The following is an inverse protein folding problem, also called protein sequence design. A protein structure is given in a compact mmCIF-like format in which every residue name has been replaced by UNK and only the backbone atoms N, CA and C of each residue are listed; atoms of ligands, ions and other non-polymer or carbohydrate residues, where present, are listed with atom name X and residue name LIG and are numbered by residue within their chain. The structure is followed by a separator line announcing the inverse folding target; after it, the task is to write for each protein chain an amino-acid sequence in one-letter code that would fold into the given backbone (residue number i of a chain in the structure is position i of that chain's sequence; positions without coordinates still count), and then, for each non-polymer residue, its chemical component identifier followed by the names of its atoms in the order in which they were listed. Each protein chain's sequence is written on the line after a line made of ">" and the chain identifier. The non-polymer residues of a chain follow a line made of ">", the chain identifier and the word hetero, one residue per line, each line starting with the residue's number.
data_IF_362362174703
#
_entry.id   IF_362362174703
#
_cell.length_a   1.000
_cell.length_b   1.000
_cell.length_c   1.000
_cell.angle_alpha   90.00
_cell.angle_beta   90.00
_cell.angle_gamma   90.00
#
_symmetry.space_group_name_H-M   'P 1'
#
loop_
_entity.id
_entity.type
_entity.pdbx_description
1 polymer ?
#
# COMPACT_ATOMS: atom_id res chain seq x y z
N UNK A 1 9.96 13.97 -1.16
CA UNK A 1 9.05 12.60 -0.70
C UNK A 1 8.01 13.83 0.17
N UNK A 2 6.70 14.46 0.01
CA UNK A 2 5.80 14.51 1.00
C UNK A 2 4.97 13.44 1.46
N UNK A 3 5.49 13.33 2.94
CA UNK A 3 4.99 12.53 3.88
C UNK A 3 3.41 12.92 4.02
N UNK A 4 2.00 12.15 3.52
CA UNK A 4 1.04 12.54 3.68
C UNK A 4 0.54 11.87 4.66
N UNK A 5 0.75 12.32 6.24
CA UNK A 5 0.17 12.50 7.49
C UNK A 5 -1.44 11.78 7.15
N UNK A 6 -1.31 10.38 7.76
CA UNK A 6 -2.81 9.34 8.11
C UNK A 6 -3.20 10.46 9.05
N UNK A 7 -4.24 11.59 8.64
CA UNK A 7 -5.71 12.16 9.19
C UNK A 7 -6.37 11.82 9.90
N UNK A 8 -6.66 11.40 11.26
CA UNK A 8 -7.62 11.08 11.45
C UNK A 8 -9.00 12.05 11.14
N UNK A 9 -10.38 11.23 11.01
CA UNK A 9 -11.66 11.88 10.31
C UNK A 9 -12.28 12.04 11.60
N UNK A 10 -11.94 13.51 12.69
CA UNK A 10 -12.86 13.73 13.71
C UNK A 10 -14.36 13.44 13.53
N UNK A 11 -15.03 12.48 13.84
CA UNK A 11 -16.45 12.83 14.09
C UNK A 11 -16.98 11.64 13.02
N UNK A 12 -16.05 10.97 12.00
CA UNK A 12 -16.02 9.37 11.47
C UNK A 12 -17.28 8.76 12.15
N UNK A 13 -18.70 8.31 11.19
CA UNK A 13 -19.03 6.97 12.11
C UNK A 13 -18.36 6.00 11.92
N UNK A 14 -18.73 4.42 12.98
CA UNK A 14 -17.99 3.55 12.81
C UNK A 14 -18.13 2.92 11.36
N UNK A 15 -17.02 2.06 10.91
CA UNK A 15 -17.26 1.95 9.74
C UNK A 15 -16.75 3.15 8.52
N UNK A 16 -16.39 4.25 8.64
CA UNK A 16 -15.90 4.94 7.62
C UNK A 16 -15.16 4.56 6.82
N UNK A 17 -15.17 4.78 5.42
CA UNK A 17 -14.09 4.09 4.93
C UNK A 17 -13.35 5.79 3.91
N UNK A 18 -11.95 6.09 4.19
CA UNK A 18 -11.34 7.24 3.81
C UNK A 18 -10.13 6.84 2.94
N UNK A 19 -10.24 7.74 1.69
CA UNK A 19 -8.96 7.47 0.82
C UNK A 19 -8.08 8.27 1.15
N UNK A 20 -7.16 8.04 1.37
CA UNK A 20 -6.01 8.99 1.02
C UNK A 20 -5.63 9.63 -0.30
N UNK A 21 -5.24 10.74 -0.30
CA UNK A 21 -4.90 11.53 -1.82
C UNK A 21 -3.61 10.22 -2.77
N UNK A 22 -4.24 10.10 -4.18
CA UNK A 22 -2.92 9.30 -4.79
C UNK A 22 -2.06 9.66 -4.76
N UNK A 23 -1.12 8.67 -4.21
CA UNK A 23 0.40 8.71 -4.67
C UNK A 23 0.93 8.46 -5.96
N UNK A 24 1.88 8.92 -6.83
CA UNK A 24 2.16 8.47 -8.47
C UNK A 24 3.66 8.60 -8.47
N UNK A 25 4.33 7.29 -8.38
CA UNK A 25 5.51 7.02 -8.10
C UNK A 25 5.68 6.64 -9.88
N UNK A 26 7.41 7.87 -9.88
CA UNK A 26 8.54 7.11 -11.33
C UNK A 26 9.06 6.39 -10.78
N UNK A 27 10.05 5.10 -11.47
CA UNK A 27 10.72 4.29 -11.09
C UNK A 27 11.73 4.16 -12.10
N UNK A 28 13.11 5.58 -12.19
CA UNK A 28 14.03 4.90 -13.33
C UNK A 28 14.71 3.69 -13.39
N UNK A 29 15.59 3.26 -14.61
CA UNK A 29 16.39 1.81 -14.57
C UNK A 29 17.25 2.12 -13.16
N UNK A 30 16.74 0.82 -12.54
CA UNK A 30 17.77 0.46 -11.05
C UNK A 30 16.97 0.75 -9.60
N UNK A 31 16.00 1.91 -9.98
CA UNK A 31 15.47 2.52 -8.57
C UNK A 31 14.41 1.03 -8.13
N UNK A 32 14.14 1.12 -7.24
CA UNK A 32 13.40 0.47 -6.03
C UNK A 32 12.89 0.68 -5.10
N UNK A 33 11.95 -0.02 -4.66
CA UNK A 33 11.83 -0.01 -2.73
C UNK A 33 11.71 -0.63 -2.31
N UNK A 34 12.52 -0.95 -1.17
CA UNK A 34 12.83 -1.74 -0.02
C UNK A 34 11.59 -2.70 0.61
N UNK A 35 11.80 -3.71 1.24
CA UNK A 35 10.66 -4.19 1.57
C UNK A 35 9.90 -2.99 2.90
N UNK A 36 8.50 -3.48 2.64
CA UNK A 36 8.23 -2.60 3.62
C UNK A 36 6.29 -2.99 4.15
N UNK A 37 5.87 -2.08 5.02
CA UNK A 37 4.78 -2.83 5.30
C UNK A 37 3.81 -1.19 4.78
N UNK A 38 2.44 -1.26 4.62
CA UNK A 38 1.77 -0.07 4.49
C UNK A 38 0.77 0.15 5.31
N UNK A 39 0.96 -0.97 6.41
CA UNK A 39 0.17 -0.57 7.48
C UNK A 39 0.84 -0.31 8.98
N UNK A 40 0.00 1.16 9.12
CA UNK A 40 1.19 1.36 10.74
C UNK A 40 0.88 0.35 11.89
N UNK A 41 2.06 0.35 12.62
CA UNK A 41 1.98 -0.45 13.79
C UNK A 41 0.79 -0.41 14.91
N UNK A 42 0.12 -1.59 15.35
CA UNK A 42 -0.64 -1.78 15.89
C UNK A 42 -0.96 -0.68 17.18
N UNK A 43 0.18 -0.55 17.75
CA UNK A 43 -0.12 0.56 18.74
C UNK A 43 0.16 1.92 18.13
N UNK A 44 0.20 2.66 16.95
CA UNK A 44 -0.07 3.64 16.62
C UNK A 44 -1.14 4.07 16.28
N UNK A 45 -1.72 2.52 15.67
CA UNK A 45 -3.35 2.24 15.09
C UNK A 45 -4.20 2.77 15.85
N UNK A 46 -3.87 1.91 17.05
CA UNK A 46 -4.80 2.39 18.57
C UNK A 46 -5.03 3.87 18.83
N UNK A 47 -3.30 4.39 19.18
CA UNK A 47 -3.27 5.37 19.50
C UNK A 47 -3.68 6.57 18.70
N UNK A 48 -3.90 6.28 17.09
CA UNK A 48 -4.94 7.51 16.35
C UNK A 48 -6.04 7.11 15.86
N UNK A 49 -6.24 5.61 16.32
CA UNK A 49 -7.40 5.13 15.80
C UNK A 49 -7.89 5.15 14.63
N UNK A 50 -6.57 4.65 13.74
CA UNK A 50 -6.98 4.79 12.12
C UNK A 50 -5.93 3.66 11.65
N UNK A 51 -6.37 3.11 10.81
CA UNK A 51 -5.65 1.65 10.06
C UNK A 51 -6.09 1.83 8.39
N UNK A 52 -4.77 1.74 7.61
CA UNK A 52 -4.90 1.47 6.24
C UNK A 52 -5.77 0.16 6.06
N UNK A 53 -6.36 -0.01 5.91
CA UNK A 53 -7.55 -1.36 5.68
C UNK A 53 -7.27 -1.72 4.30
N UNK A 54 -6.66 -1.52 3.17
CA UNK A 54 -6.11 -1.82 1.63
C UNK A 54 -5.47 -0.83 0.88
N UNK A 55 -5.04 -0.90 0.53
CA UNK A 55 -4.30 -0.65 -0.61
C UNK A 55 -4.53 -0.88 -1.70
N UNK A 56 -4.68 0.23 -3.22
CA UNK A 56 -4.74 -0.29 -4.16
C UNK A 56 -3.45 0.48 -4.76
N UNK A 57 -3.15 -0.35 -6.23
CA UNK A 57 -1.88 -0.10 -6.56
C UNK A 57 -1.61 -0.29 -8.12
N UNK A 58 -2.01 0.75 -8.68
CA UNK A 58 -2.25 0.60 -10.26
C UNK A 58 -1.16 1.05 -10.95
N UNK A 59 -0.83 -0.19 -12.21
CA UNK A 59 0.42 0.08 -12.65
C UNK A 59 -0.19 0.68 -14.57
N UNK A 60 0.74 2.16 -14.24
CA UNK A 60 0.31 3.02 -15.18
C UNK A 60 0.81 2.81 -16.38
N UNK A 61 1.51 1.91 -16.39
CA UNK A 61 2.58 1.53 -17.76
C UNK A 61 2.98 -0.29 -17.87
N UNK A 62 3.19 -0.44 -18.83
CA UNK A 62 3.37 -2.26 -18.78
C UNK A 62 5.20 -2.15 -18.24
N UNK A 63 5.56 -2.68 -17.68
CA UNK A 63 7.22 -3.46 -17.65
C UNK A 63 7.52 -4.84 -17.93
N UNK A 64 8.20 -5.22 -19.01
CA UNK A 64 8.50 -7.00 -19.31
C UNK A 64 9.11 -7.08 -18.43
N UNK A 65 10.25 -6.49 -17.98
CA UNK A 65 11.21 -7.40 -17.37
C UNK A 65 11.86 -6.49 -15.73
N UNK A 66 11.91 -7.14 -14.47
CA UNK A 66 12.14 -6.09 -13.27
C UNK A 66 11.12 -5.35 -12.83
N UNK A 67 11.18 -4.35 -12.15
CA UNK A 67 10.24 -3.84 -11.56
C UNK A 67 8.93 -4.38 -10.91
N UNK A 68 9.03 -5.71 -10.39
CA UNK A 68 8.23 -6.35 -10.17
C UNK A 68 7.69 -5.58 -8.86
N UNK A 69 6.01 -6.18 -8.31
CA UNK A 69 5.88 -5.80 -7.09
C UNK A 69 6.12 -7.40 -6.28
N UNK A 70 6.80 -7.51 -5.62
CA UNK A 70 7.10 -9.09 -4.88
C UNK A 70 6.87 -8.82 -3.29
N UNK A 71 5.82 -10.12 -3.11
CA UNK A 71 5.38 -10.02 -1.93
C UNK A 71 6.09 -11.51 -0.92
N UNK A 72 7.46 -11.50 -0.56
CA UNK A 72 8.55 -12.16 -0.44
C UNK A 72 7.75 -13.37 0.50
N UNK A 73 6.82 -13.01 1.43
CA UNK A 73 6.63 -14.25 2.67
C UNK A 73 5.14 -14.80 1.90
N UNK A 74 5.34 -14.09 0.84
CA UNK A 74 3.96 -15.24 0.18
C UNK A 74 4.08 -15.95 -1.05
N UNK A 75 5.56 -15.63 -1.44
CA UNK A 75 6.59 -16.36 -2.15
C UNK A 75 5.49 -15.67 -3.79
N UNK A 76 5.00 -14.46 -4.25
CA UNK A 76 4.32 -14.11 -4.77
C UNK A 76 5.09 -13.19 -5.63
N UNK A 77 5.18 -12.65 -6.98
CA UNK A 77 5.53 -11.15 -7.51
C UNK A 77 4.69 -10.99 -8.71
N UNK A 78 4.51 -9.92 -8.75
CA UNK A 78 3.59 -9.53 -9.77
C UNK A 78 3.84 -8.41 -10.72
N UNK A 79 4.20 -8.71 -11.89
CA UNK A 79 4.42 -8.05 -12.85
C UNK A 79 3.62 -6.85 -13.48
N UNK A 80 4.34 -5.42 -13.87
CA UNK A 80 3.83 -4.21 -14.17
C UNK A 80 2.74 -4.64 -15.59
N UNK A 81 1.78 -4.31 -15.89
CA UNK A 81 1.17 -4.82 -16.34
C UNK A 81 -0.11 -3.09 -16.83
N UNK A 82 0.26 -2.33 -17.33
CA UNK A 82 -0.56 -1.70 -18.05
C UNK A 82 -1.99 -1.29 -17.30
N UNK A 83 -2.90 -0.80 -16.78
CA UNK A 83 -4.00 -0.26 -16.48
C UNK A 83 -4.28 -1.89 -15.70
N UNK A 84 -3.65 -2.61 -14.96
CA UNK A 84 -3.98 -3.77 -13.87
C UNK A 84 -4.13 -2.78 -12.53
N UNK A 85 -4.32 -3.65 -11.62
CA UNK A 85 -4.45 -2.82 -10.35
C UNK A 85 -4.28 -4.06 -9.54
N UNK A 86 -3.47 -4.36 -8.38
CA UNK A 86 -3.56 -4.61 -7.15
C UNK A 86 -4.17 -4.40 -6.03
N UNK A 87 -5.06 -5.12 -5.69
CA UNK A 87 -5.79 -4.76 -3.99
C UNK A 87 -5.27 -5.91 -3.35
N UNK A 88 -4.83 -5.25 -1.82
CA UNK A 88 -4.56 -5.59 -1.06
C UNK A 88 -4.76 -5.69 0.41
N UNK A 89 -4.74 -6.24 1.35
CA UNK A 89 -5.28 -5.97 2.94
C UNK A 89 -4.31 -6.11 3.67
N UNK A 90 -3.15 -4.69 3.78
CA UNK A 90 -2.43 -4.80 4.79
C UNK A 90 -1.95 -4.58 6.12
N UNK A 91 -3.40 -5.00 7.11
CA UNK A 91 -4.03 -5.44 8.41
C UNK A 91 -5.33 -6.31 7.75
N UNK A 92 -5.35 -6.80 8.91
CA UNK A 92 -6.66 -7.73 9.33
C UNK A 92 -7.80 -6.85 9.97
N UNK A 93 -8.97 -7.05 10.08
CA UNK A 93 -10.23 -6.80 10.72
C UNK A 93 -10.12 -6.00 11.80
N UNK A 94 -9.45 -6.48 12.93
CA UNK A 94 -8.94 -6.08 14.29
C UNK A 94 -7.68 -5.01 13.79
N UNK A 95 -7.03 -4.47 12.66
CA UNK A 95 -6.28 -3.56 12.49
C UNK A 95 -5.15 -4.16 13.02
N UNK A 96 -4.63 -4.85 13.66
CA UNK A 96 -3.23 -5.65 13.53
C UNK A 96 -2.52 -6.37 12.24
N UNK A 97 -1.26 -5.44 11.97
CA UNK A 97 -0.86 -5.40 10.34
C UNK A 97 -0.48 -7.27 10.22
N UNK A 98 -0.81 -7.02 8.97
CA UNK A 98 -0.80 -8.58 8.13
C UNK A 98 0.76 -8.88 7.91
N UNK A 99 1.45 -9.81 8.51
CA UNK A 99 2.95 -9.93 8.30
C UNK A 99 3.11 -10.27 6.85
N UNK A 100 1.86 -10.91 6.15
CA UNK A 100 2.18 -11.74 4.73
C UNK A 100 2.08 -10.51 3.95
N UNK A 101 1.68 -9.10 4.18
CA UNK A 101 1.65 -8.16 3.33
C UNK A 101 2.48 -7.28 2.83
N UNK A 102 3.86 -7.61 3.92
CA UNK A 102 5.50 -7.16 3.39
C UNK A 102 5.55 -7.54 1.95
N UNK A 103 6.26 -6.15 1.76
CA UNK A 103 6.56 -5.83 0.05
C UNK A 103 7.29 -5.45 -0.15
N UNK A 104 7.54 -5.07 -1.97
CA UNK A 104 8.53 -4.21 -2.31
C UNK A 104 8.54 -4.19 -3.74
N UNK A 105 8.94 -2.97 -4.10
CA UNK A 105 9.13 -3.13 -5.41
C UNK A 105 10.46 -3.13 -6.04
N UNK A 106 10.64 -4.51 -6.94
CA UNK A 106 12.09 -4.70 -7.22
C UNK A 106 12.27 -3.88 -8.42
N UNK A 107 14.14 -4.05 -8.57
CA UNK A 107 15.06 -3.30 -9.20
C UNK A 107 13.89 -2.88 -10.95
N UNK A 108 14.16 -1.72 -11.01
CA UNK A 108 13.05 -1.84 -12.58
C UNK A 108 14.30 -1.69 -13.51
N UNK A 109 13.96 -1.81 -14.50
CA UNK A 109 15.19 -2.53 -15.86
C UNK A 109 14.21 -1.62 -17.18
N UNK A 110 13.43 -0.88 -16.86
CA UNK A 110 12.85 -0.14 -17.35
C UNK A 110 12.19 1.08 -16.96
N UNK A 111 11.47 2.44 -17.54
CA UNK A 111 10.81 3.04 -16.52
C UNK A 111 9.29 2.62 -16.21
N UNK A 112 9.20 2.46 -15.12
CA UNK A 112 7.95 2.09 -14.64
C UNK A 112 7.18 3.26 -13.33
N UNK A 113 6.01 2.95 -13.74
CA UNK A 113 4.76 4.16 -13.07
C UNK A 113 4.00 3.41 -12.60
N UNK A 114 3.68 3.71 -11.21
CA UNK A 114 2.54 3.65 -10.35
C UNK A 114 1.62 4.98 -9.92
N UNK A 115 0.53 4.74 -9.88
CA UNK A 115 -1.00 5.31 -9.15
C UNK A 115 -0.76 4.39 -7.54
N UNK A 116 -0.49 4.79 -6.17
CA UNK A 116 -1.14 3.85 -4.84
C UNK A 116 -2.13 5.19 -4.36
N UNK A 117 -3.27 4.30 -3.73
CA UNK A 117 -4.04 4.86 -2.76
C UNK A 117 -4.22 3.88 -1.62
N UNK A 118 -4.21 4.54 -0.50
CA UNK A 118 -4.44 3.76 0.74
C UNK A 118 -5.75 4.06 1.09
N UNK A 119 -6.71 3.19 1.48
CA UNK A 119 -8.06 3.09 1.82
C UNK A 119 -8.04 3.46 3.32
N UNK A 120 -8.16 3.66 3.88
CA UNK A 120 -8.55 3.67 5.89
C UNK A 120 -9.57 3.70 6.41
N UNK A 121 -9.55 3.41 7.35
CA UNK A 121 -10.79 3.32 8.74
C UNK A 121 -10.32 3.41 10.06
N UNK A 122 -11.52 3.85 10.83
CA UNK A 122 -11.21 3.54 12.32
C UNK A 122 -11.17 2.13 12.77
N UNK A 123 -10.62 1.81 13.65
CA UNK A 123 -10.58 0.35 14.44
C UNK A 123 -11.80 -0.04 14.79
N UNK A 124 -12.28 -1.37 14.37
CA UNK A 124 -13.40 -1.39 15.02
C UNK A 124 -13.03 -1.92 16.97
N UNK A 125 -14.43 -1.77 17.45
CA UNK A 125 -14.52 -1.77 18.32
C UNK A 125 -14.97 -3.31 18.42
N UNK A 126 -14.37 -3.97 19.15
CA UNK A 126 -14.06 -5.94 19.62
C UNK A 126 -15.35 -5.23 20.48
#
# INVERSE_FOLDING_TARGET
>A
MSVCTAQSIPGAPPGAITGEYPQVARYERGQHFGEHDDAFPFAHARRTNYQRRATLLVYLNSVAEGGRTSFPRLGLKVRPERGSALLFFPAFADGRPDPRMLHAAEPAVDEKWIAQIWVGSPLRES
#
